data_IF_622564951455
#
_entry.id   IF_622564951455
#
_cell.length_a   1.000
_cell.length_b   1.000
_cell.length_c   1.000
_cell.angle_alpha   90.00
_cell.angle_beta   90.00
_cell.angle_gamma   90.00
#
_symmetry.space_group_name_H-M   'P 1'
#
loop_
_entity.id
_entity.type
_entity.pdbx_description
1 polymer ?
#
# COMPACT_ATOMS: atom_id res chain seq x y z
N UNK A 1 23.22 -15.07 16.55
CA UNK A 1 23.75 -13.92 16.89
C UNK A 1 24.32 -13.11 15.30
N UNK A 2 23.46 -12.68 15.17
CA UNK A 2 23.97 -11.88 13.43
C UNK A 2 24.74 -9.90 13.49
N UNK A 3 25.19 -9.69 13.69
CA UNK A 3 25.78 -8.71 14.71
C UNK A 3 25.52 -7.70 14.02
N UNK A 4 25.29 -6.28 14.96
CA UNK A 4 25.33 -5.08 14.75
C UNK A 4 25.69 -4.68 13.45
N UNK A 5 25.72 -4.37 12.31
CA UNK A 5 26.71 -4.21 11.28
C UNK A 5 26.67 -3.16 10.82
N UNK A 6 26.05 -1.59 11.58
CA UNK A 6 26.26 -0.52 11.31
C UNK A 6 26.24 0.42 12.25
N UNK A 7 26.39 -0.26 13.79
CA UNK A 7 26.95 0.71 14.70
C UNK A 7 25.53 1.40 15.60
N UNK A 8 24.17 1.78 15.01
CA UNK A 8 23.56 2.13 15.44
C UNK A 8 22.86 1.32 16.86
N UNK A 9 22.59 2.22 17.83
CA UNK A 9 21.86 2.07 18.80
C UNK A 9 20.57 1.50 18.64
N UNK A 10 20.26 0.42 19.17
CA UNK A 10 18.58 -0.21 19.15
C UNK A 10 17.35 1.23 20.48
N UNK A 11 16.39 0.70 19.92
CA UNK A 11 15.67 1.61 21.27
C UNK A 11 15.93 0.12 22.70
N UNK A 12 15.40 1.10 23.65
CA UNK A 12 15.37 0.23 25.00
C UNK A 12 14.08 -0.92 24.21
N UNK A 13 14.39 -2.14 25.30
CA UNK A 13 13.80 -3.40 24.68
C UNK A 13 11.89 -3.23 24.66
N UNK A 14 11.53 -4.22 24.62
CA UNK A 14 9.88 -4.32 24.02
C UNK A 14 8.60 -3.47 24.32
N UNK A 15 9.43 -3.03 25.27
CA UNK A 15 8.17 -2.40 26.54
C UNK A 15 8.13 -0.68 26.06
N UNK A 16 7.75 -0.49 24.57
CA UNK A 16 7.01 1.06 24.07
C UNK A 16 5.56 0.86 24.83
N UNK A 17 5.25 1.70 25.12
CA UNK A 17 3.47 1.71 25.84
C UNK A 17 2.53 1.51 24.78
N UNK A 18 1.86 0.23 24.63
CA UNK A 18 1.09 -0.90 23.83
C UNK A 18 -0.38 -0.22 24.09
N UNK A 19 -1.48 -0.88 23.20
CA UNK A 19 -2.28 -1.08 23.16
C UNK A 19 -2.94 -1.57 24.53
N UNK A 20 -3.64 -0.94 25.54
CA UNK A 20 -4.58 -1.50 26.51
C UNK A 20 -5.65 -2.30 25.93
N UNK A 21 -6.03 -3.03 26.79
CA UNK A 21 -7.50 -3.51 26.69
C UNK A 21 -8.28 -2.47 26.76
N UNK A 22 -8.32 -1.73 27.05
CA UNK A 22 -9.12 -0.41 27.23
C UNK A 22 -9.10 0.42 25.60
N UNK A 23 -8.04 0.31 24.89
CA UNK A 23 -7.96 0.82 23.83
C UNK A 23 -8.37 0.11 22.42
N UNK A 24 -9.37 -1.06 22.94
CA UNK A 24 -9.72 -2.01 22.36
C UNK A 24 -10.96 -1.95 21.41
N UNK A 25 -12.07 -1.33 22.39
CA UNK A 25 -13.61 -0.99 22.10
C UNK A 25 -13.37 0.32 21.38
N UNK A 26 -12.64 1.15 21.01
CA UNK A 26 -12.69 2.23 20.11
C UNK A 26 -12.65 1.74 18.77
N UNK A 27 -12.32 0.35 18.11
CA UNK A 27 -12.15 0.00 16.89
C UNK A 27 -13.99 -0.98 16.89
N UNK A 28 -14.54 -0.53 16.30
CA UNK A 28 -16.29 -1.28 16.12
C UNK A 28 -15.59 -2.88 15.59
N UNK A 29 -16.48 -2.92 17.10
CA UNK A 29 -16.45 -4.98 16.82
C UNK A 29 -17.35 -5.01 15.25
N UNK A 30 -16.22 -6.14 14.57
CA UNK A 30 -16.70 -6.52 13.92
C UNK A 30 -17.17 -7.99 14.53
N UNK A 31 -18.06 -8.51 15.04
CA UNK A 31 -18.04 -9.75 15.61
C UNK A 31 -18.13 -10.81 14.53
N UNK A 32 -16.89 -11.88 14.95
CA UNK A 32 -16.85 -13.06 14.04
C UNK A 32 -18.08 -13.66 14.22
N UNK A 33 -19.17 -14.86 13.39
CA UNK A 33 -19.91 -15.84 13.53
C UNK A 33 -19.18 -16.67 14.46
N UNK A 34 -20.04 -17.16 15.61
CA UNK A 34 -19.68 -18.20 16.41
C UNK A 34 -18.83 -19.56 15.54
N UNK A 35 -17.70 -19.22 16.67
CA UNK A 35 -17.09 -21.17 17.08
C UNK A 35 -18.29 -21.65 17.42
N UNK A 36 -19.01 -22.48 16.79
CA UNK A 36 -19.53 -23.70 17.35
C UNK A 36 -18.58 -24.91 16.40
N UNK A 37 -17.98 -25.19 17.53
CA UNK A 37 -16.97 -26.32 17.25
C UNK A 37 -17.57 -27.78 17.17
N UNK A 38 -17.96 -28.69 15.46
CA UNK A 38 -17.44 -29.59 15.54
C UNK A 38 -17.96 -30.44 13.86
N UNK A 39 -16.90 -31.33 13.45
CA UNK A 39 -16.25 -31.88 12.11
C UNK A 39 -16.34 -30.97 10.92
N UNK A 40 -14.97 -30.54 10.67
CA UNK A 40 -14.44 -30.30 9.96
C UNK A 40 -14.52 -32.02 9.06
N UNK A 41 -15.55 -32.88 8.81
CA UNK A 41 -15.63 -34.00 7.99
C UNK A 41 -14.47 -33.47 6.41
N UNK A 42 -13.36 -34.42 6.46
CA UNK A 42 -12.81 -34.33 5.25
C UNK A 42 -13.93 -34.85 4.05
N UNK A 43 -14.46 -33.45 3.56
CA UNK A 43 -14.73 -33.33 2.20
C UNK A 43 -14.28 -33.82 1.32
N UNK A 44 -14.15 -35.63 0.99
CA UNK A 44 -14.17 -35.89 -0.30
C UNK A 44 -15.31 -35.06 -1.40
N UNK A 45 -14.42 -34.69 -2.47
CA UNK A 45 -14.73 -34.50 -3.55
C UNK A 45 -16.56 -34.56 -4.14
N UNK A 46 -16.79 -33.17 -4.49
CA UNK A 46 -17.95 -33.11 -5.42
C UNK A 46 -19.33 -32.34 -4.84
N UNK A 47 -19.63 -31.77 -3.52
CA UNK A 47 -20.17 -30.52 -3.20
C UNK A 47 -20.11 -28.95 -3.62
N UNK A 48 -21.12 -28.89 -4.87
CA UNK A 48 -21.36 -27.46 -4.79
C UNK A 48 -21.61 -26.60 -3.76
N UNK A 49 -21.22 -25.87 -3.65
CA UNK A 49 -21.26 -24.88 -2.54
C UNK A 49 -22.54 -23.86 -2.75
N UNK A 50 -23.54 -24.16 -1.38
CA UNK A 50 -25.15 -23.25 -1.87
C UNK A 50 -25.17 -21.74 -2.47
N UNK A 51 -24.41 -21.14 -2.02
CA UNK A 51 -24.28 -19.89 -3.20
C UNK A 51 -24.24 -19.93 -4.16
N UNK A 52 -24.18 -21.09 -5.23
CA UNK A 52 -23.60 -21.83 -6.40
C UNK A 52 -25.31 -22.60 -6.77
N UNK A 53 -25.72 -22.71 -5.90
CA UNK A 53 -26.86 -23.80 -6.30
C UNK A 53 -27.88 -23.48 -7.90
N UNK A 54 -27.91 -22.23 -7.80
CA UNK A 54 -28.81 -21.66 -9.43
C UNK A 54 -27.93 -21.59 -10.04
N UNK A 55 -26.45 -22.09 -10.32
CA UNK A 55 -25.92 -22.23 -11.16
C UNK A 55 -25.86 -23.61 -11.96
N UNK A 56 -25.75 -23.36 -13.64
CA UNK A 56 -25.59 -24.75 -14.15
C UNK A 56 -24.41 -25.43 -13.90
N UNK A 57 -24.52 -26.54 -13.95
CA UNK A 57 -23.64 -27.58 -13.77
C UNK A 57 -22.41 -27.55 -15.02
N UNK A 58 -22.67 -27.52 -16.01
CA UNK A 58 -21.62 -26.67 -17.54
C UNK A 58 -21.05 -25.74 -16.91
N UNK A 59 -21.52 -24.56 -16.84
CA UNK A 59 -20.90 -23.31 -16.35
C UNK A 59 -20.12 -23.57 -14.68
N UNK A 60 -20.22 -24.78 -13.95
CA UNK A 60 -19.23 -24.94 -12.71
C UNK A 60 -18.19 -25.56 -13.07
N UNK A 61 -18.12 -26.81 -14.02
CA UNK A 61 -17.31 -27.53 -14.73
C UNK A 61 -16.22 -26.65 -15.38
N UNK A 62 -16.82 -25.79 -16.32
CA UNK A 62 -16.10 -25.27 -17.13
C UNK A 62 -15.04 -24.23 -16.02
N UNK A 63 -15.32 -23.56 -15.33
CA UNK A 63 -15.31 -22.80 -14.45
C UNK A 63 -13.94 -23.27 -13.49
N UNK A 64 -14.49 -24.83 -13.17
CA UNK A 64 -13.51 -25.54 -12.28
C UNK A 64 -12.09 -25.99 -13.36
N UNK A 65 -12.45 -26.26 -14.67
CA UNK A 65 -10.98 -26.46 -15.80
C UNK A 65 -10.36 -25.66 -16.05
N UNK A 66 -11.13 -24.09 -15.78
CA UNK A 66 -10.36 -22.73 -16.32
C UNK A 66 -9.38 -22.69 -15.06
N UNK A 67 -9.83 -23.01 -13.29
CA UNK A 67 -9.31 -22.81 -11.99
C UNK A 67 -8.16 -23.88 -12.19
N UNK A 68 -7.83 -24.95 -12.63
CA UNK A 68 -6.89 -26.25 -12.79
C UNK A 68 -6.16 -26.25 -13.88
N UNK A 69 -6.39 -25.59 -15.14
CA UNK A 69 -5.31 -24.71 -15.78
C UNK A 69 -4.77 -23.81 -15.46
N UNK A 70 -4.91 -22.78 -14.64
CA UNK A 70 -4.44 -22.04 -14.03
C UNK A 70 -3.73 -22.32 -12.93
N UNK A 71 -3.88 -23.17 -11.85
CA UNK A 71 -2.85 -24.06 -11.34
C UNK A 71 -1.74 -24.63 -11.90
N UNK A 72 -1.87 -25.04 -12.87
CA UNK A 72 -1.08 -26.21 -13.82
C UNK A 72 0.33 -25.08 -14.72
N UNK A 73 -0.47 -23.82 -15.13
CA UNK A 73 0.23 -22.66 -15.71
C UNK A 73 1.44 -22.34 -14.19
N UNK A 74 1.01 -21.92 -12.83
CA UNK A 74 1.79 -21.78 -11.93
C UNK A 74 2.52 -22.54 -11.27
N UNK A 75 2.01 -24.27 -11.47
CA UNK A 75 3.32 -25.10 -11.05
C UNK A 75 4.14 -24.88 -12.16
N UNK A 76 3.68 -24.70 -13.90
CA UNK A 76 4.85 -25.21 -14.56
C UNK A 76 6.13 -23.72 -14.99
N UNK A 77 5.90 -22.72 -14.20
CA UNK A 77 6.19 -21.43 -13.95
C UNK A 77 7.21 -21.69 -12.88
N UNK A 78 7.31 -22.35 -12.12
CA UNK A 78 8.27 -22.64 -10.59
C UNK A 78 9.13 -22.75 -11.34
N UNK A 79 10.07 -22.40 -11.53
CA UNK A 79 11.63 -22.47 -12.80
C UNK A 79 11.79 -21.39 -13.66
N UNK A 80 11.08 -20.93 -14.19
CA UNK A 80 11.53 -19.45 -14.85
C UNK A 80 10.98 -18.32 -14.91
N UNK A 81 11.80 -17.40 -14.77
CA UNK A 81 11.69 -15.57 -14.44
C UNK A 81 10.13 -15.62 -15.02
N UNK A 82 9.67 -14.57 -13.89
CA UNK A 82 8.02 -14.20 -13.97
C UNK A 82 8.07 -13.60 -15.17
N UNK A 83 9.06 -12.91 -15.50
CA UNK A 83 8.65 -12.05 -17.08
C UNK A 83 8.29 -12.77 -18.12
N UNK A 84 8.67 -13.70 -18.05
CA UNK A 84 8.35 -14.62 -19.42
C UNK A 84 6.84 -15.79 -19.27
N UNK A 85 6.35 -16.01 -18.12
CA UNK A 85 5.06 -16.95 -18.17
C UNK A 85 4.21 -16.17 -18.47
N UNK A 86 4.11 -15.30 -19.28
CA UNK A 86 2.61 -14.77 -19.31
C UNK A 86 2.27 -14.50 -20.87
N UNK A 87 2.74 -15.07 -21.59
CA UNK A 87 2.48 -14.93 -23.26
C UNK A 87 1.51 -16.41 -23.71
N UNK A 88 0.76 -15.92 -23.99
CA UNK A 88 -0.41 -16.63 -24.64
C UNK A 88 -1.91 -17.37 -23.88
N UNK A 89 -1.36 -17.35 -22.78
CA UNK A 89 -2.26 -17.47 -21.67
C UNK A 89 -2.29 -16.45 -20.49
N UNK A 90 -1.13 -15.45 -20.36
CA UNK A 90 -1.00 -14.72 -19.44
C UNK A 90 -2.15 -13.40 -18.99
N UNK A 91 -3.30 -13.03 -20.23
CA UNK A 91 -4.07 -12.20 -20.18
C UNK A 91 -5.08 -12.35 -18.87
N UNK A 92 -5.68 -13.78 -19.08
CA UNK A 92 -6.58 -14.27 -17.82
C UNK A 92 -5.82 -14.43 -16.43
N UNK A 93 -6.45 -13.31 -15.27
CA UNK A 93 -6.28 -13.37 -14.00
C UNK A 93 -6.70 -14.08 -13.42
N UNK A 94 -8.09 -14.09 -12.94
CA UNK A 94 -8.82 -14.88 -12.93
C UNK A 94 -10.23 -15.58 -13.35
N UNK A 95 -10.87 -16.51 -12.90
CA UNK A 95 -12.41 -16.57 -13.05
C UNK A 95 -13.34 -16.27 -11.86
N UNK A 96 -14.72 -15.96 -12.39
CA UNK A 96 -15.60 -16.01 -11.23
C UNK A 96 -17.30 -16.99 -11.73
N UNK A 97 -17.99 -16.84 -10.99
CA UNK A 97 -19.13 -17.09 -11.49
C UNK A 97 -20.15 -15.19 -11.31
N UNK A 98 -20.30 -14.41 -12.75
CA UNK A 98 -20.63 -13.42 -12.01
C UNK A 98 -22.23 -13.33 -12.75
N UNK A 99 -23.12 -12.59 -12.68
CA UNK A 99 -23.96 -11.96 -13.50
C UNK A 99 -24.05 -11.19 -14.38
N UNK A 100 -24.99 -11.82 -15.85
CA UNK A 100 -24.26 -11.52 -17.17
C UNK A 100 -24.89 -9.84 -17.18
N UNK A 101 -24.17 -8.88 -18.03
CA UNK A 101 -24.41 -7.43 -17.84
C UNK A 101 -25.57 -7.13 -19.31
N UNK A 102 -25.37 -8.06 -19.71
CA UNK A 102 -26.39 -8.23 -21.47
C UNK A 102 -25.62 -7.87 -22.73
N UNK A 103 -26.01 -7.04 -23.61
CA UNK A 103 -25.23 -7.00 -24.70
C UNK A 103 -24.36 -5.42 -24.86
N UNK A 104 -23.28 -5.93 -24.10
CA UNK A 104 -21.80 -4.74 -24.14
C UNK A 104 -20.97 -5.68 -25.01
N UNK A 105 -19.85 -4.35 -25.79
CA UNK A 105 -19.14 -5.31 -26.42
C UNK A 105 -18.46 -6.77 -25.47
N UNK A 106 -18.03 -6.16 -24.56
CA UNK A 106 -17.48 -7.62 -23.28
C UNK A 106 -18.23 -8.48 -22.91
N UNK A 107 -19.50 -8.59 -23.64
CA UNK A 107 -20.25 -9.56 -22.32
C UNK A 107 -21.62 -10.33 -23.86
N UNK A 108 -20.98 -11.45 -23.50
CA UNK A 108 -22.49 -12.08 -23.94
C UNK A 108 -23.61 -13.07 -23.33
N UNK A 109 -23.56 -12.88 -22.01
CA UNK A 109 -24.18 -12.73 -21.01
C UNK A 109 -25.99 -11.95 -20.44
N UNK A 110 -27.03 -12.72 -20.49
CA UNK A 110 -28.41 -11.92 -20.40
C UNK A 110 -28.30 -11.02 -19.25
N UNK A 111 -28.37 -10.24 -19.24
CA UNK A 111 -28.79 -9.68 -17.77
C UNK A 111 -28.98 -10.11 -16.67
N UNK A 112 -28.52 -10.26 -15.64
CA UNK A 112 -29.00 -10.81 -13.89
C UNK A 112 -29.18 -12.32 -14.28
N UNK A 113 -28.67 -13.01 -15.25
CA UNK A 113 -28.32 -14.68 -15.35
C UNK A 113 -26.83 -14.94 -15.25
N UNK A 114 -26.95 -16.05 -14.57
CA UNK A 114 -25.23 -16.71 -14.08
C UNK A 114 -24.37 -16.81 -15.87
N UNK A 115 -23.32 -16.13 -15.42
CA UNK A 115 -22.26 -16.19 -16.43
C UNK A 115 -20.97 -16.32 -16.30
N UNK A 116 -20.07 -16.59 -17.08
CA UNK A 116 -18.37 -17.04 -16.41
C UNK A 116 -18.07 -15.55 -16.43
N UNK A 117 -17.48 -14.84 -15.66
CA UNK A 117 -17.12 -13.60 -15.96
C UNK A 117 -14.91 -14.19 -15.37
N UNK A 118 -14.46 -13.58 -16.69
CA UNK A 118 -13.52 -13.53 -16.41
C UNK A 118 -12.63 -12.09 -16.41
N UNK A 119 -11.96 -12.21 -15.50
CA UNK A 119 -10.77 -10.93 -14.94
C UNK A 119 -9.74 -11.11 -16.08
N UNK A 120 -9.14 -9.96 -16.72
CA UNK A 120 -7.96 -9.80 -17.13
C UNK A 120 -7.57 -8.42 -17.64
N UNK A 121 -5.85 -8.90 -17.44
CA UNK A 121 -5.09 -7.67 -17.48
C UNK A 121 -5.23 -6.85 -18.52
N UNK A 122 -5.30 -6.78 -19.86
CA UNK A 122 -5.41 -5.64 -20.87
C UNK A 122 -6.85 -6.05 -21.40
N UNK A 123 -7.35 -5.13 -22.26
CA UNK A 123 -8.28 -4.97 -22.93
C UNK A 123 -8.65 -6.63 -24.12
N UNK A 124 -9.67 -7.17 -24.02
CA UNK A 124 -9.69 -8.19 -25.09
C UNK A 124 -11.11 -8.53 -25.23
N UNK A 125 -11.96 -8.72 -26.87
CA UNK A 125 -12.74 -9.45 -26.77
C UNK A 125 -13.27 -10.70 -26.18
N UNK A 126 -14.42 -11.03 -26.09
CA UNK A 126 -14.70 -12.17 -25.57
C UNK A 126 -14.22 -13.83 -26.42
N UNK A 127 -14.22 -13.83 -28.12
CA UNK A 127 -13.06 -14.46 -28.55
C UNK A 127 -12.20 -14.47 -28.50
N UNK A 128 -11.23 -13.92 -28.18
CA UNK A 128 -9.79 -14.16 -28.06
C UNK A 128 -9.53 -14.81 -26.83
N UNK A 129 -10.52 -13.88 -25.82
CA UNK A 129 -10.18 -14.62 -24.03
C UNK A 129 -10.55 -15.81 -24.34
N UNK A 130 -11.71 -16.59 -24.94
CA UNK A 130 -12.53 -17.82 -25.16
C UNK A 130 -10.70 -18.64 -25.92
N UNK A 131 -10.31 -18.14 -27.28
CA UNK A 131 -9.26 -18.79 -27.69
C UNK A 131 -8.35 -19.17 -26.78
N UNK A 132 -7.71 -17.90 -26.05
CA UNK A 132 -6.53 -17.97 -25.04
C UNK A 132 -6.67 -19.22 -23.88
N UNK A 133 -7.70 -19.17 -23.42
CA UNK A 133 -8.42 -20.26 -22.69
C UNK A 133 -7.94 -21.72 -23.09
N UNK A 134 -8.52 -21.56 -24.58
CA UNK A 134 -8.79 -23.63 -25.35
C UNK A 134 -7.28 -23.77 -25.44
N UNK A 135 -6.37 -22.66 -25.78
CA UNK A 135 -5.14 -22.38 -26.45
C UNK A 135 -4.18 -22.80 -25.02
N UNK A 136 -4.25 -22.20 -24.08
CA UNK A 136 -3.22 -22.22 -22.86
C UNK A 136 -3.50 -23.34 -21.69
N UNK A 137 -4.59 -23.53 -21.46
CA UNK A 137 -5.71 -23.90 -20.74
C UNK A 137 -6.03 -25.35 -21.21
N UNK A 138 -6.19 -25.47 -22.19
CA UNK A 138 -6.71 -26.69 -22.62
C UNK A 138 -8.65 -26.71 -22.63
N UNK A 139 -9.44 -25.86 -22.23
CA UNK A 139 -10.74 -26.05 -21.80
C UNK A 139 -11.65 -25.78 -23.14
N UNK A 140 -11.82 -26.66 -24.02
CA UNK A 140 -12.66 -26.62 -25.53
C UNK A 140 -14.37 -26.15 -24.94
N UNK A 141 -14.31 -26.66 -23.84
CA UNK A 141 -16.03 -26.23 -23.35
C UNK A 141 -16.33 -24.89 -23.25
N UNK A 142 -15.62 -24.15 -23.18
CA UNK A 142 -15.42 -22.37 -23.34
C UNK A 142 -15.77 -21.50 -24.56
N UNK A 143 -15.49 -22.44 -25.70
CA UNK A 143 -15.67 -22.10 -27.01
C UNK A 143 -17.17 -22.20 -27.21
N UNK A 144 -18.02 -22.70 -26.75
CA UNK A 144 -19.41 -23.19 -27.16
C UNK A 144 -20.02 -21.20 -26.79
N UNK A 145 -20.39 -21.06 -28.26
CA UNK A 145 -21.77 -19.71 -28.47
C UNK A 145 -22.94 -19.81 -27.22
N UNK A 146 -22.70 -21.10 -26.31
CA UNK A 146 -24.09 -21.47 -25.18
C UNK A 146 -23.42 -20.91 -23.68
N UNK A 147 -22.02 -20.70 -24.13
CA UNK A 147 -21.43 -20.16 -22.60
C UNK A 147 -21.39 -18.66 -22.81
N UNK A 148 -21.85 -18.11 -21.49
CA UNK A 148 -22.18 -16.43 -21.55
C UNK A 148 -20.86 -16.30 -21.03
N UNK A 149 -20.15 -15.15 -21.18
CA UNK A 149 -19.04 -14.60 -21.11
C UNK A 149 -18.97 -13.59 -20.50
N UNK A 150 -18.40 -12.89 -19.99
CA UNK A 150 -18.18 -11.39 -19.24
C UNK A 150 -16.66 -11.34 -18.70
N UNK A 151 -16.29 -10.20 -20.14
CA UNK A 151 -14.44 -9.53 -19.71
C UNK A 151 -14.40 -8.57 -18.58
N UNK A 152 -14.06 -8.47 -17.42
CA UNK A 152 -14.00 -7.30 -16.90
C UNK A 152 -12.06 -7.27 -16.74
N UNK A 153 -11.46 -5.89 -17.44
CA UNK A 153 -10.43 -5.62 -17.70
C UNK A 153 -9.80 -4.65 -15.73
N UNK A 154 -9.22 -5.83 -15.18
CA UNK A 154 -8.64 -5.78 -14.04
C UNK A 154 -7.39 -5.38 -13.83
N UNK A 155 -6.55 -5.30 -14.80
CA UNK A 155 -4.90 -5.14 -15.07
C UNK A 155 -4.96 -6.63 -14.31
N UNK A 156 -3.56 -6.53 -13.67
CA UNK A 156 -2.21 -7.83 -12.98
C UNK A 156 -2.82 -7.63 -11.87
N UNK A 157 -3.40 -8.78 -11.14
CA UNK A 157 -4.11 -8.79 -9.97
C UNK A 157 -3.33 -8.98 -8.73
N UNK A 158 -2.47 -8.46 -8.60
CA UNK A 158 -1.49 -7.86 -7.27
C UNK A 158 -1.75 -7.95 -5.80
N UNK A 159 -1.26 -8.95 -4.70
CA UNK A 159 -1.44 -8.58 -3.68
C UNK A 159 -1.13 -6.54 -3.05
N UNK A 160 -1.68 -6.71 -2.83
CA UNK A 160 -1.91 -5.14 -2.25
C UNK A 160 -0.47 -5.08 -1.02
N UNK A 161 0.55 -4.44 -2.13
CA UNK A 161 2.38 -4.77 -1.25
C UNK A 161 2.81 -3.95 -0.28
N UNK A 162 1.87 -2.92 -0.44
CA UNK A 162 2.55 -1.76 0.44
C UNK A 162 1.91 -1.76 1.82
N UNK A 163 0.53 -2.94 2.28
CA UNK A 163 -0.28 -2.55 3.15
C UNK A 163 0.29 -4.24 3.71
N UNK A 164 0.97 -5.08 3.39
CA UNK A 164 1.16 -6.16 4.34
C UNK A 164 2.81 -6.34 4.74
N UNK A 165 2.83 -7.28 6.04
CA UNK A 165 4.31 -6.89 6.81
C UNK A 165 5.19 -7.22 6.08
N UNK A 166 6.30 -5.94 5.62
CA UNK A 166 7.80 -6.55 5.47
C UNK A 166 8.60 -6.58 6.07
N UNK A 167 9.64 -7.28 6.49
CA UNK A 167 10.63 -6.97 7.40
C UNK A 167 12.05 -7.74 6.23
N UNK A 168 13.35 -6.40 6.00
CA UNK A 168 12.92 -5.49 7.07
C UNK A 168 12.25 -4.58 6.25
N UNK A 169 11.03 -3.67 7.10
CA UNK A 169 10.55 -2.75 6.44
C UNK A 169 11.45 -1.60 5.66
N UNK A 170 10.84 -1.35 4.16
CA UNK A 170 11.38 -0.60 3.24
C UNK A 170 10.82 0.99 3.11
N UNK A 171 11.09 2.13 2.90
CA UNK A 171 9.86 3.26 2.74
C UNK A 171 8.77 3.03 1.29
N UNK A 172 7.99 3.36 1.57
CA UNK A 172 6.60 3.84 0.59
C UNK A 172 6.01 2.55 1.24
N UNK A 173 5.82 1.95 2.34
CA UNK A 173 5.22 1.07 2.86
C UNK A 173 3.94 1.32 4.47
N UNK A 174 3.34 0.71 4.67
CA UNK A 174 1.69 0.98 5.50
C UNK A 174 2.88 0.90 7.21
N UNK A 175 2.89 2.14 7.99
CA UNK A 175 3.35 2.02 8.96
C UNK A 175 2.27 3.29 9.94
N UNK A 176 2.17 3.05 11.17
CA UNK A 176 1.31 3.97 12.13
C UNK A 176 1.38 4.15 13.55
N UNK A 177 1.67 5.28 13.89
CA UNK A 177 1.26 4.91 15.77
C UNK A 177 0.09 3.90 15.93
N UNK A 178 0.03 2.91 17.17
CA UNK A 178 -0.54 2.06 17.65
C UNK A 178 -2.25 2.65 17.68
N UNK A 179 -2.32 4.13 18.00
CA UNK A 179 -3.80 4.70 17.90
C UNK A 179 -4.58 5.16 16.75
N UNK A 180 -3.56 5.26 15.31
CA UNK A 180 -4.13 5.79 14.21
C UNK A 180 -5.03 4.46 13.65
N UNK A 181 -4.70 4.90 12.26
CA UNK A 181 -5.65 4.16 10.92
C UNK A 181 -4.15 3.63 10.05
N UNK A 182 -3.62 4.29 9.48
CA UNK A 182 -1.95 4.16 8.87
C UNK A 182 -1.66 5.16 8.09
N UNK A 183 -0.43 5.21 8.03
CA UNK A 183 -0.01 6.48 7.17
C UNK A 183 1.40 5.74 6.12
N UNK A 184 2.36 6.17 5.65
CA UNK A 184 3.45 5.53 4.54
C UNK A 184 4.79 6.01 5.56
N UNK A 185 5.96 4.58 5.68
CA UNK A 185 7.66 5.29 5.92
C UNK A 185 7.85 5.73 4.60
N UNK A 186 8.25 7.09 5.07
CA UNK A 186 9.21 8.11 3.98
C UNK A 186 10.14 7.74 3.37
N UNK A 187 10.77 7.77 4.28
CA UNK A 187 12.49 7.17 4.11
C UNK A 187 13.13 6.76 6.03
N UNK A 188 14.23 6.46 5.45
CA UNK A 188 15.03 6.29 7.03
C UNK A 188 15.85 7.49 7.32
N UNK A 189 16.61 7.60 8.61
CA UNK A 189 17.36 8.74 8.77
C UNK A 189 18.06 8.42 9.95
N UNK A 190 18.87 9.14 10.56
CA UNK A 190 20.04 10.06 11.67
C UNK A 190 19.83 11.01 11.89
N UNK A 191 19.93 11.15 13.33
CA UNK A 191 20.12 12.29 14.00
C UNK A 191 20.90 13.39 14.07
N UNK A 192 21.06 14.77 13.80
CA UNK A 192 22.72 15.20 13.83
C UNK A 192 23.87 15.34 14.85
N UNK A 193 22.98 15.40 16.15
CA UNK A 193 23.53 15.21 16.99
C UNK A 193 23.41 14.11 18.69
N UNK A 194 24.46 13.81 19.29
CA UNK A 194 24.47 13.13 20.41
C UNK A 194 23.20 13.08 21.34
N UNK A 195 22.41 11.83 22.04
CA UNK A 195 22.34 10.33 21.42
C UNK A 195 21.85 10.33 20.39
N UNK A 196 21.23 11.39 19.44
CA UNK A 196 20.76 10.91 18.36
C UNK A 196 21.01 10.21 17.11
N UNK A 197 22.81 10.66 17.09
CA UNK A 197 23.38 10.69 15.67
C UNK A 197 23.52 8.88 15.81
N UNK A 198 23.47 8.25 16.80
CA UNK A 198 23.72 6.86 16.65
C UNK A 198 22.55 6.13 16.94
N UNK A 199 21.26 6.81 16.13
CA UNK A 199 19.73 6.19 16.08
C UNK A 199 19.59 6.50 14.61
N UNK A 200 19.15 4.73 14.24
CA UNK A 200 18.23 4.71 13.44
C UNK A 200 17.10 4.90 13.44
N UNK A 201 16.43 6.04 12.50
CA UNK A 201 14.81 6.41 12.69
C UNK A 201 14.21 6.43 11.36
N UNK A 202 13.03 5.92 11.07
CA UNK A 202 11.52 5.86 10.34
C UNK A 202 11.13 7.17 10.54
N UNK A 203 11.38 8.10 9.19
CA UNK A 203 10.33 9.83 9.09
C UNK A 203 9.00 9.31 8.22
N UNK A 204 8.30 10.02 8.88
CA UNK A 204 6.91 10.48 8.87
C UNK A 204 6.49 11.46 9.17
N UNK A 205 4.95 11.70 9.24
CA UNK A 205 3.93 12.66 9.80
C UNK A 205 3.79 12.68 10.94
N UNK A 206 4.01 13.83 11.78
CA UNK A 206 3.26 13.57 12.66
C UNK A 206 1.98 12.87 12.86
N UNK A 207 0.92 13.35 12.26
CA UNK A 207 -0.59 12.80 12.44
C UNK A 207 -0.38 10.88 11.86
N UNK A 208 0.47 10.48 11.49
CA UNK A 208 1.16 9.48 10.58
C UNK A 208 2.30 8.21 13.02
N UNK A 209 2.94 9.13 13.09
CA UNK A 209 3.84 8.40 14.63
C UNK A 209 3.23 8.88 15.65
N UNK A 210 2.74 10.09 15.77
CA UNK A 210 2.75 11.01 16.91
C UNK A 210 1.04 11.07 17.24
N UNK A 211 0.28 10.52 16.12
CA UNK A 211 -1.49 10.58 16.52
C UNK A 211 -1.76 11.93 16.85
N UNK A 212 -1.25 13.00 15.84
CA UNK A 212 -1.41 14.57 15.98
C UNK A 212 -1.41 14.86 17.16
N UNK A 213 0.18 15.27 17.31
CA UNK A 213 0.12 15.59 18.85
C UNK A 213 -0.35 14.77 20.07
N UNK A 214 -1.32 13.79 19.98
CA UNK A 214 -1.39 12.35 20.98
C UNK A 214 -0.92 11.75 21.30
N UNK A 215 0.63 11.64 20.88
CA UNK A 215 1.59 10.17 20.80
C UNK A 215 2.62 10.74 22.24
N UNK A 216 3.16 9.82 22.49
CA UNK A 216 4.05 10.07 24.32
C UNK A 216 5.20 9.40 23.89
N UNK A 217 5.98 10.03 23.79
CA UNK A 217 7.73 9.65 23.54
C UNK A 217 7.54 7.49 24.16
N UNK A 218 8.31 6.75 23.20
CA UNK A 218 8.47 5.22 23.15
C UNK A 218 7.50 4.73 22.98
N UNK A 219 6.00 5.68 22.73
CA UNK A 219 4.96 4.81 21.96
C UNK A 219 5.05 4.02 20.61
N UNK A 220 4.48 3.19 20.79
CA UNK A 220 4.92 2.05 19.91
C UNK A 220 4.52 2.09 18.06
N UNK A 221 5.27 2.30 17.50
CA UNK A 221 5.18 1.85 15.75
C UNK A 221 4.94 0.84 15.10
N UNK A 222 3.91 0.63 14.62
CA UNK A 222 3.89 -1.18 14.00
C UNK A 222 3.43 -0.68 12.67
N UNK A 223 4.70 -1.67 11.63
CA UNK A 223 4.82 -1.85 10.14
C UNK A 223 3.92 -3.42 9.60
N UNK A 224 2.76 -3.69 9.71
CA UNK A 224 2.11 -2.57 9.01
C UNK A 224 1.57 -1.42 10.04
N UNK A 225 0.60 -0.35 9.49
CA UNK A 225 -0.33 0.00 10.33
C UNK A 225 -1.61 -0.20 10.91
N UNK A 226 -2.01 -0.41 12.21
CA UNK A 226 -3.06 -0.87 12.93
C UNK A 226 -4.23 -1.18 11.40
N UNK A 227 -4.86 -0.45 10.92
CA UNK A 227 -5.49 -0.55 9.92
C UNK A 227 -5.63 -1.72 8.83
N UNK A 228 -3.97 -2.16 8.95
CA UNK A 228 -3.58 -3.00 7.76
C UNK A 228 -3.34 -4.28 8.87
N UNK A 229 -3.67 -4.22 9.88
CA UNK A 229 -3.43 -5.66 11.09
C UNK A 229 -2.44 -5.73 11.47
N UNK A 230 -1.35 -4.48 11.25
CA UNK A 230 -0.08 -4.51 12.86
C UNK A 230 -0.62 -4.65 13.88
N UNK A 231 0.05 -5.41 14.81
CA UNK A 231 -0.30 -5.27 16.47
C UNK A 231 1.12 -4.55 17.14
N UNK A 232 0.68 -4.12 18.38
CA UNK A 232 1.88 -4.09 19.32
C UNK A 232 2.04 -5.27 20.39
N UNK A 233 2.78 -5.58 20.54
CA UNK A 233 4.28 -5.33 20.09
C UNK A 233 4.96 -6.06 19.37
N UNK A 234 3.94 -6.94 18.78
CA UNK A 234 4.10 -8.19 17.78
C UNK A 234 5.15 -7.18 16.24
N UNK A 235 4.39 -6.58 15.55
CA UNK A 235 4.41 -5.60 14.62
C UNK A 235 5.68 -4.74 14.56
N UNK A 236 6.25 -4.22 15.93
CA UNK A 236 6.62 -2.97 16.10
C UNK A 236 8.04 -3.17 15.64
N UNK A 237 8.13 -1.78 14.49
CA UNK A 237 9.03 -1.69 13.97
C UNK A 237 10.26 -0.38 14.96
N UNK A 238 9.32 0.19 15.51
CA UNK A 238 10.05 2.03 15.90
C UNK A 238 9.42 2.18 17.21
N UNK A 239 9.99 2.99 18.25
CA UNK A 239 9.14 3.64 19.00
C UNK A 239 8.99 5.02 19.24
N UNK A 240 8.37 6.04 19.35
CA UNK A 240 7.76 7.69 18.58
C UNK A 240 9.45 8.38 19.53
N UNK A 241 10.10 9.09 18.63
CA UNK A 241 11.07 9.70 19.16
C UNK A 241 10.95 10.91 19.28
N UNK A 242 10.78 11.57 18.21
CA UNK A 242 10.46 12.84 18.01
C UNK A 242 9.26 13.48 17.12
N UNK A 243 8.71 14.51 17.41
CA UNK A 243 7.83 14.98 16.34
C UNK A 243 7.65 16.55 16.28
N UNK A 244 7.51 17.45 15.42
CA UNK A 244 6.93 18.99 15.60
C UNK A 244 5.44 19.00 15.97
N UNK A 245 4.61 19.41 17.18
CA UNK A 245 3.87 20.04 17.34
C UNK A 245 3.02 20.83 16.19
N UNK A 246 1.97 19.85 16.03
CA UNK A 246 0.72 21.30 15.11
C UNK A 246 0.22 22.14 15.87
N UNK A 247 0.57 23.08 15.53
CA UNK A 247 -0.58 24.59 16.18
C UNK A 247 -2.05 24.35 15.79
N UNK A 248 -2.82 23.72 16.79
CA UNK A 248 -4.53 23.95 16.17
C UNK A 248 -4.99 25.29 16.88
N UNK A 249 -4.40 26.10 17.30
CA UNK A 249 -5.16 27.03 18.02
C UNK A 249 -4.78 28.57 17.29
N UNK A 250 -4.35 28.23 15.66
CA UNK A 250 -4.56 29.80 14.62
C UNK A 250 -2.79 29.93 14.56
N UNK A 251 -1.90 29.15 14.96
CA UNK A 251 -0.64 29.68 15.07
C UNK A 251 -0.02 28.86 13.30
N UNK A 252 1.07 29.39 13.02
CA UNK A 252 1.24 29.05 11.63
C UNK A 252 2.49 27.54 12.09
N UNK A 253 1.65 26.81 10.88
CA UNK A 253 2.79 25.32 10.98
C UNK A 253 3.68 25.70 9.43
N UNK A 254 4.49 24.79 9.43
CA UNK A 254 5.99 24.73 8.24
C UNK A 254 5.40 23.36 7.80
N UNK A 255 5.63 22.43 8.92
CA UNK A 255 5.86 21.03 8.83
C UNK A 255 5.08 19.99 9.65
N UNK A 256 4.89 19.27 9.02
CA UNK A 256 3.66 17.90 9.99
C UNK A 256 5.12 16.95 9.68
N UNK A 257 5.89 16.60 10.69
CA UNK A 257 6.36 15.67 10.84
C UNK A 257 7.04 15.02 12.06
N UNK A 258 7.54 13.43 11.84
CA UNK A 258 7.70 12.93 12.86
C UNK A 258 9.09 11.50 12.58
N UNK A 259 9.54 11.93 13.50
CA UNK A 259 10.96 10.30 13.47
C UNK A 259 10.74 9.56 14.83
N UNK A 260 10.52 7.93 14.57
CA UNK A 260 10.68 6.51 15.37
C UNK A 260 11.81 6.36 15.47
N UNK A 261 12.28 5.78 16.49
CA UNK A 261 13.58 5.74 16.82
C UNK A 261 13.31 3.95 16.59
N UNK A 262 14.08 3.56 15.49
CA UNK A 262 13.69 1.99 14.61
C UNK A 262 15.08 1.12 14.95
N UNK A 263 14.33 -0.18 15.08
CA UNK A 263 15.59 -1.54 15.65
C UNK A 263 16.12 -1.92 14.13
N UNK A 264 17.37 -1.54 14.05
CA UNK A 264 18.26 -1.15 12.82
C UNK A 264 18.20 -2.83 11.95
N UNK A 265 17.61 -4.31 12.68
CA UNK A 265 17.22 -4.82 11.79
C UNK A 265 15.73 -5.30 11.37
N UNK A 266 14.75 -4.38 11.68
CA UNK A 266 13.41 -4.27 11.71
C UNK A 266 13.60 -3.06 10.25
N UNK A 267 13.97 -2.35 10.12
CA UNK A 267 14.59 -1.48 8.74
C UNK A 267 15.31 -1.40 7.67
N UNK A 268 15.01 -1.30 6.24
CA UNK A 268 15.92 -0.46 5.60
C UNK A 268 15.50 0.60 4.41
N UNK A 269 17.05 0.58 3.98
CA UNK A 269 17.07 2.59 3.56
C UNK A 269 16.21 2.75 2.14
N UNK A 270 16.15 1.31 1.21
CA UNK A 270 15.28 1.31 0.32
C UNK A 270 13.88 1.79 0.57
N UNK A 271 12.83 1.97 -0.82
CA UNK A 271 12.17 2.44 -0.96
C UNK A 271 11.90 1.31 -1.76
N UNK A 272 10.07 0.48 -1.70
CA UNK A 272 9.97 0.02 -2.62
C UNK A 272 8.92 0.46 -3.48
N UNK A 273 8.52 -0.69 -4.62
CA UNK A 273 7.56 -0.18 -5.79
C UNK A 273 7.17 -1.70 -6.41
N UNK A 274 5.99 -1.67 -7.03
CA UNK A 274 6.09 -3.16 -7.76
C UNK A 274 6.27 -2.85 -9.64
N UNK A 275 7.32 -4.03 -9.63
CA UNK A 275 7.64 -4.32 -10.95
C UNK A 275 7.41 -5.95 -11.23
N UNK A 276 5.84 -5.83 -11.96
CA UNK A 276 5.04 -7.09 -12.60
C UNK A 276 4.47 -7.57 -11.30
N UNK A 277 4.11 -6.98 -10.62
CA UNK A 277 3.77 -7.36 -9.71
C UNK A 277 4.43 -8.08 -7.92
N UNK A 278 5.66 -7.79 -8.56
CA UNK A 278 6.81 -8.34 -7.21
C UNK A 278 7.18 -7.23 -6.92
N UNK A 279 7.34 -6.65 -5.29
CA UNK A 279 8.17 -6.18 -4.77
C UNK A 279 9.73 -5.97 -5.04
N UNK A 280 10.23 -4.98 -5.91
CA UNK A 280 11.52 -4.20 -6.52
C UNK A 280 12.02 -2.76 -5.08
N UNK A 281 12.55 -2.65 -5.08
CA UNK A 281 13.59 -1.88 -4.12
C UNK A 281 14.84 -0.87 -5.21
N UNK A 282 14.45 0.76 -4.80
CA UNK A 282 15.38 1.49 -4.93
C UNK A 282 15.85 2.45 -4.03
N UNK A 283 16.84 3.17 -4.07
CA UNK A 283 17.31 4.11 -2.96
C UNK A 283 17.26 5.67 -3.60
N UNK A 284 16.60 6.67 -2.72
CA UNK A 284 16.79 8.13 -3.08
C UNK A 284 17.90 8.69 -2.54
N UNK A 285 18.46 9.65 -3.27
CA UNK A 285 19.59 10.47 -2.52
C UNK A 285 19.56 11.12 -1.40
N UNK A 286 20.52 11.20 -0.59
CA UNK A 286 20.23 11.84 0.96
C UNK A 286 20.23 13.69 0.37
N UNK A 287 20.91 13.85 -0.58
CA UNK A 287 21.06 15.54 -1.35
C UNK A 287 19.55 15.85 -1.73
N UNK A 288 19.52 17.26 -0.70
CA UNK A 288 18.20 17.42 -0.87
C UNK A 288 18.18 18.69 -1.88
N UNK A 289 16.64 18.56 -2.44
CA UNK A 289 16.67 19.76 -3.71
C UNK A 289 15.74 20.90 -3.20
N UNK A 290 15.77 22.28 -3.64
CA UNK A 290 14.88 23.41 -3.15
C UNK A 290 13.49 22.59 -4.19
N UNK A 291 12.43 22.84 -3.95
CA UNK A 291 11.26 22.82 -5.27
C UNK A 291 11.25 23.77 -6.04
N UNK A 292 11.20 23.55 -7.34
CA UNK A 292 11.02 24.55 -8.86
C UNK A 292 9.49 24.59 -9.54
N UNK A 293 8.96 25.11 -9.31
CA UNK A 293 7.68 25.21 -10.62
C UNK A 293 7.75 23.78 -11.73
N UNK A 294 7.45 23.14 -12.01
CA UNK A 294 6.92 21.97 -13.40
C UNK A 294 7.92 21.28 -13.04
N UNK A 295 8.64 20.98 -12.09
CA UNK A 295 9.94 19.71 -11.37
C UNK A 295 8.59 18.60 -11.65
N UNK A 296 9.25 17.37 -12.30
CA UNK A 296 8.32 16.01 -12.09
C UNK A 296 9.39 15.50 -10.97
N UNK A 297 8.31 14.87 -9.85
CA UNK A 297 8.28 13.91 -9.02
C UNK A 297 7.56 12.64 -8.65
N UNK A 298 8.58 12.01 -7.64
CA UNK A 298 7.61 11.12 -7.43
C UNK A 298 7.66 10.61 -6.12
N UNK A 299 6.82 9.55 -5.68
CA UNK A 299 6.45 8.84 -4.40
C UNK A 299 6.02 7.60 -4.51
N UNK A 300 6.67 6.98 -3.19
CA UNK A 300 6.27 5.64 -3.39
C UNK A 300 5.13 5.51 -1.92
N UNK A 301 4.16 4.96 -1.94
CA UNK A 301 3.29 5.54 -0.82
C UNK A 301 2.30 3.95 -0.64
N UNK A 302 1.78 4.06 0.80
CA UNK A 302 0.93 2.45 1.08
C UNK A 302 -0.24 2.46 0.33
N UNK A 303 -1.15 3.29 -0.31
CA UNK A 303 -2.33 3.57 -0.62
C UNK A 303 -2.21 3.11 -2.57
N UNK A 304 -1.56 4.07 -3.04
CA UNK A 304 -1.30 4.68 -4.47
C UNK A 304 0.09 3.56 -5.31
N UNK A 305 0.74 3.51 -4.25
CA UNK A 305 2.40 2.79 -4.91
C UNK A 305 3.18 3.52 -5.18
N UNK A 306 3.83 3.53 -6.50
CA UNK A 306 4.40 4.28 -6.95
C UNK A 306 3.59 5.47 -7.79
N UNK A 307 3.81 6.58 -7.92
CA UNK A 307 3.06 7.74 -8.61
C UNK A 307 4.42 8.72 -9.13
N UNK A 308 3.85 9.12 -10.13
CA UNK A 308 4.57 10.57 -10.92
C UNK A 308 3.58 11.41 -10.41
N UNK A 309 4.24 13.04 -9.97
CA UNK A 309 3.68 13.91 -10.28
C UNK A 309 4.41 15.18 -10.42
N UNK A 310 3.94 16.11 -11.08
CA UNK A 310 4.32 17.58 -11.27
C UNK A 310 4.11 18.64 -9.62
N UNK A 311 5.36 19.29 -9.45
CA UNK A 311 4.80 20.64 -8.52
C UNK A 311 4.28 21.80 -9.52
N UNK A 312 3.17 22.27 -8.97
CA UNK A 312 2.22 23.07 -9.88
C UNK A 312 2.24 24.31 -9.12
N UNK A 313 2.67 24.33 -7.31
CA UNK A 313 2.70 25.62 -6.80
C UNK A 313 3.42 25.49 -5.81
N UNK A 314 4.32 26.52 -5.14
CA UNK A 314 5.26 27.22 -4.41
C UNK A 314 4.59 27.82 -3.63
N UNK A 315 5.02 27.97 -2.15
CA UNK A 315 4.37 28.86 -1.03
C UNK A 315 3.28 28.54 -0.70
N UNK A 316 2.48 27.63 -0.47
CA UNK A 316 1.14 27.19 -0.91
C UNK A 316 0.75 27.54 0.92
N UNK A 317 0.11 28.10 1.32
CA UNK A 317 -0.76 28.39 2.36
C UNK A 317 -2.31 28.21 1.99
N UNK A 318 -2.77 26.75 3.34
CA UNK A 318 -3.70 26.25 3.77
C UNK A 318 -4.52 25.83 4.28
N UNK A 319 -5.39 25.82 4.74
CA UNK A 319 -6.27 25.04 6.01
C UNK A 319 -6.36 23.51 5.71
N UNK A 320 -5.67 22.55 7.17
CA UNK A 320 -5.64 20.92 6.84
C UNK A 320 -6.87 20.59 7.91
N UNK A 321 -7.45 19.67 7.81
CA UNK A 321 -8.27 18.95 8.77
C UNK A 321 -8.07 18.14 9.19
N UNK A 322 -7.84 17.75 10.52
CA UNK A 322 -7.65 16.69 11.40
C UNK A 322 -8.68 16.08 11.67
N UNK A 323 -9.32 16.37 11.35
CA UNK A 323 -10.84 15.54 11.96
C UNK A 323 -10.95 15.98 13.40
N UNK A 324 -12.54 15.96 13.76
CA UNK A 324 -13.32 16.37 15.09
C UNK A 324 -13.41 17.96 15.37
N UNK A 325 -13.29 18.46 14.49
CA UNK A 325 -12.72 20.02 14.48
C UNK A 325 -11.70 20.80 14.58
N UNK A 326 -10.61 19.97 14.50
CA UNK A 326 -9.21 20.35 14.69
C UNK A 326 -8.63 20.84 13.44
N UNK A 327 -8.47 22.23 12.49
CA UNK A 327 -7.70 22.91 11.77
C UNK A 327 -7.06 23.50 11.75
N UNK A 328 -6.09 23.42 11.00
CA UNK A 328 -4.65 23.87 11.50
C UNK A 328 -4.08 24.23 10.37
N UNK A 329 -3.23 25.74 9.83
CA UNK A 329 -2.75 26.42 8.94
C UNK A 329 -1.36 26.21 8.80
N UNK A 330 -1.13 25.48 7.24
CA UNK A 330 -0.24 25.17 7.24
C UNK A 330 0.08 26.32 6.20
N UNK A 331 1.63 26.56 6.10
CA UNK A 331 2.10 28.36 5.08
C UNK A 331 3.69 27.32 4.57
N UNK A 332 4.13 27.79 3.38
CA UNK A 332 4.84 27.35 2.87
C UNK A 332 5.04 26.22 1.96
N UNK A 333 4.20 25.59 1.51
CA UNK A 333 3.96 24.35 1.32
C UNK A 333 4.21 24.04 -0.42
N UNK A 334 3.91 22.77 -0.14
CA UNK A 334 4.33 22.62 -2.33
C UNK A 334 3.28 21.88 -2.73
N UNK A 335 3.02 22.60 -3.79
CA UNK A 335 1.87 21.82 -4.15
C UNK A 335 1.83 20.71 -5.44
N UNK A 336 1.17 19.65 -5.33
CA UNK A 336 1.58 18.77 -6.58
C UNK A 336 0.36 18.02 -7.19
N UNK A 337 0.37 18.00 -8.63
CA UNK A 337 -0.88 17.50 -9.21
C UNK A 337 -0.14 15.71 -9.81
N UNK A 338 -0.84 15.32 -10.23
CA UNK A 338 -0.30 13.51 -10.24
C UNK A 338 -0.25 13.91 -12.41
N UNK A 339 0.34 13.00 -12.89
CA UNK A 339 0.63 12.88 -14.07
C UNK A 339 -0.52 12.42 -15.13
N UNK A 340 -0.43 11.55 -14.73
CA UNK A 340 -2.06 10.16 -15.01
C UNK A 340 -2.72 9.54 -14.33
N UNK A 341 -3.37 10.92 -13.39
CA UNK A 341 -4.33 10.47 -12.18
C UNK A 341 -4.14 11.16 -10.89
N UNK A 342 -4.65 10.73 -9.79
CA UNK A 342 -4.26 11.30 -8.69
C UNK A 342 -2.92 11.48 -8.32
N UNK A 343 -2.00 11.79 -7.62
CA UNK A 343 -0.35 12.14 -6.90
C UNK A 343 -0.77 10.91 -5.83
N UNK A 344 -1.68 11.09 -4.78
CA UNK A 344 -1.82 10.68 -3.81
C UNK A 344 -3.26 10.61 -3.52
N UNK A 345 -3.55 9.70 -2.23
CA UNK A 345 -4.63 9.69 -2.18
C UNK A 345 -4.46 9.38 0.06
N UNK A 346 -5.08 9.08 0.62
CA UNK A 346 -5.28 8.96 2.23
C UNK A 346 -4.36 7.77 2.77
N UNK A 347 -3.71 7.61 3.35
CA UNK A 347 -2.74 6.86 3.55
C UNK A 347 -1.42 7.02 3.02
N UNK A 348 -1.21 7.82 2.16
CA UNK A 348 0.01 8.12 1.34
C UNK A 348 1.01 9.46 2.45
N UNK A 349 -0.03 9.88 3.09
CA UNK A 349 0.45 10.45 4.27
C UNK A 349 2.50 10.02 4.80
N UNK A 350 3.11 10.77 4.63
CA UNK A 350 4.34 10.42 5.42
C UNK A 350 5.29 9.60 4.17
N UNK A 351 4.74 9.57 2.94
CA UNK A 351 5.64 9.71 1.49
C UNK A 351 6.66 10.46 1.59
N UNK A 352 8.03 9.87 1.58
CA UNK A 352 9.05 11.38 0.83
C UNK A 352 8.81 11.41 -0.71
N UNK A 353 9.14 12.06 -1.14
CA UNK A 353 8.86 12.86 -2.70
C UNK A 353 10.15 13.25 -3.04
N UNK A 354 10.51 12.95 -4.20
CA UNK A 354 11.86 13.15 -4.83
C UNK A 354 11.93 13.60 -6.27
N UNK A 355 12.89 14.17 -6.60
CA UNK A 355 13.18 14.17 -8.36
C UNK A 355 12.90 13.10 -9.13
N UNK A 356 12.09 13.14 -10.28
CA UNK A 356 11.56 11.91 -10.85
C UNK A 356 12.90 12.09 -12.00
N UNK A 357 13.97 11.81 -11.60
CA UNK A 357 15.02 11.74 -12.22
C UNK A 357 16.25 10.52 -12.13
N UNK A 358 17.43 10.33 -12.57
CA UNK A 358 17.92 9.49 -12.02
C UNK A 358 18.89 9.87 -11.05
N UNK A 359 18.99 11.29 -10.33
CA UNK A 359 19.15 11.66 -8.87
C UNK A 359 18.43 11.18 -8.39
N UNK A 360 17.15 11.28 -8.10
CA UNK A 360 16.05 10.90 -6.58
C UNK A 360 16.66 11.40 -5.93
N UNK A 361 16.76 13.07 -5.54
CA UNK A 361 17.01 14.05 -4.59
C UNK A 361 15.85 14.15 -3.91
N UNK A 362 15.53 14.21 -2.51
CA UNK A 362 14.45 14.56 -1.87
C UNK A 362 14.10 15.91 -2.05
N UNK A 363 12.89 16.06 -2.01
CA UNK A 363 12.13 17.59 -2.38
C UNK A 363 11.06 17.71 -1.27
N UNK A 364 10.14 17.12 -0.85
CA UNK A 364 9.11 17.31 0.47
C UNK A 364 8.83 16.05 0.73
N UNK A 365 7.78 16.11 2.15
CA UNK A 365 7.18 15.17 2.45
C UNK A 365 5.69 15.61 2.64
N UNK A 366 5.13 14.45 1.92
CA UNK A 366 3.93 14.30 1.73
C UNK A 366 3.37 14.34 2.84
N UNK A 367 1.60 15.14 3.16
CA UNK A 367 1.16 15.54 4.36
C UNK A 367 -0.75 15.32 4.41
N UNK A 368 -0.72 16.16 2.97
CA UNK A 368 -2.21 16.33 3.08
C UNK A 368 -2.84 16.33 1.57
N UNK A 369 -4.06 16.32 0.80
CA UNK A 369 -4.07 16.24 0.17
C UNK A 369 -5.82 16.93 -0.38
N UNK A 370 -6.75 17.58 -1.55
CA UNK A 370 -7.72 17.72 -1.58
C UNK A 370 -7.68 17.80 -3.12
N UNK A 371 -8.95 17.50 -3.57
CA UNK A 371 -9.16 18.15 -4.89
C UNK A 371 -8.14 17.77 -6.16
N UNK A 372 -7.89 16.62 -6.27
CA UNK A 372 -6.68 16.26 -7.21
C UNK A 372 -5.27 17.03 -6.68
N UNK A 373 -5.22 17.67 -6.02
CA UNK A 373 -3.69 18.42 -5.41
C UNK A 373 -3.50 17.94 -4.22
N UNK A 374 -1.61 17.31 -4.11
CA UNK A 374 -1.25 17.03 -2.61
C UNK A 374 -0.63 17.91 -2.32
N UNK A 375 -0.72 18.46 -1.37
CA UNK A 375 0.50 19.23 -0.51
C UNK A 375 1.73 18.30 0.46
N UNK A 376 2.85 19.22 -0.04
CA UNK A 376 3.86 18.63 0.98
C UNK A 376 4.81 19.45 1.30
N UNK A 377 4.84 19.24 2.56
CA UNK A 377 6.12 20.31 3.63
C UNK A 377 7.66 19.88 2.90
N UNK A 378 8.34 21.13 2.88
CA UNK A 378 9.83 21.43 2.48
C UNK A 378 10.82 20.68 2.76
N UNK A 379 10.96 19.82 2.12
CA UNK A 379 12.31 18.75 2.62
C UNK A 379 13.10 18.99 4.22
N UNK A 380 13.75 19.98 3.14
CA UNK A 380 14.38 21.45 3.98
C UNK A 380 14.09 21.52 5.60
N UNK A 381 12.98 21.94 5.70
CA UNK A 381 12.25 21.98 6.38
C UNK A 381 11.98 21.16 7.56
N UNK A 382 11.51 19.93 7.14
CA UNK A 382 11.41 18.70 7.53
C UNK A 382 12.93 18.48 8.64
N UNK A 383 14.39 18.57 7.56
CA UNK A 383 15.17 17.92 8.19
C UNK A 383 16.29 18.97 9.44
N UNK A 384 15.26 20.04 9.37
CA UNK A 384 16.40 20.96 10.19
C UNK A 384 15.28 21.05 11.60
N UNK A 385 13.61 20.71 11.21
CA UNK A 385 13.00 20.81 12.11
C UNK A 385 13.33 19.42 13.14
N UNK A 386 13.45 18.67 12.76
CA UNK A 386 13.65 17.08 13.35
C UNK A 386 15.12 17.01 14.02
N UNK A 387 16.22 17.82 13.64
CA UNK A 387 17.64 17.91 13.53
C UNK A 387 18.21 16.73 12.99
N UNK A 388 17.70 16.14 11.86
CA UNK A 388 17.92 14.85 11.10
C UNK A 388 18.83 15.02 9.72
N UNK A 389 19.94 14.08 9.64
CA UNK A 389 20.44 13.42 8.07
C UNK A 389 19.39 12.61 7.48
N UNK A 390 19.05 12.52 5.79
CA UNK A 390 18.21 11.19 5.61
C UNK A 390 19.29 10.16 5.90
N UNK A 391 19.33 9.01 5.51
CA UNK A 391 19.67 7.69 5.57
C UNK A 391 19.22 6.86 4.27
N UNK A 392 19.32 6.84 3.13
CA UNK A 392 18.61 6.56 1.97
C UNK A 392 19.00 6.40 0.96
#
# INVERSE_FOLDING_TARGET
MIGNENGFSAPPGSSGRGQSADDEEAIGQFSVPGEDDNTIESASVAEVPDALSGVSMELLEIKRSIEDGMRQSISQAGGVRAADAFSDGGNIQGVSIGLGEGASDSSSGEPGLPALTLYVAEPTSVDRAKAAIVGAMGVRAVASDRVPVNIVVTGVIDAQPHRFRLRPAPGGVSVGHFRITAGTIGCLAVGRSAPRNSRLMILSNNHVLANSNGGVFNDCIVQPGPIDGGRCPQDQVAVLERFVPINFSGGVNFVDCATGWAWPDRVRPELVYLSGGVPAYFRISSALVAPALGMMVGKSGRTMQLTQGRITGLGATINVNYGSGRIALFQDQIAITGVSGAFSAGGDSGSSIWTWNQQRNPVGLLFAGGGNITFANQMRRVVAALDINLYT
#
